data_IF_225616492798
#
_entry.id   IF_225616492798
#
_cell.length_a   1.000
_cell.length_b   1.000
_cell.length_c   1.000
_cell.angle_alpha   90.00
_cell.angle_beta   90.00
_cell.angle_gamma   90.00
#
_symmetry.space_group_name_H-M   'P 1'
#
loop_
_entity.id
_entity.type
_entity.pdbx_description
1 polymer ?
#
# COMPACT_ATOMS: atom_id res chain seq x y z
N UNK A 1 24.08 2.48 17.84
CA UNK A 1 23.34 3.37 16.27
C UNK A 1 22.39 2.77 16.32
N UNK A 2 21.13 2.63 16.60
CA UNK A 2 20.18 1.11 16.02
C UNK A 2 18.79 2.21 15.22
N UNK A 3 18.98 1.58 14.70
CA UNK A 3 17.23 1.53 13.58
C UNK A 3 17.28 3.01 12.38
N UNK A 4 18.29 3.48 12.05
CA UNK A 4 17.81 4.81 11.17
C UNK A 4 17.71 4.11 9.82
N UNK A 5 18.09 2.69 9.46
CA UNK A 5 17.90 2.34 7.50
C UNK A 5 17.32 0.69 7.06
N UNK A 6 16.31 1.01 8.39
CA UNK A 6 14.91 -0.02 8.24
C UNK A 6 13.90 0.83 7.70
N UNK A 7 13.93 2.04 7.62
CA UNK A 7 12.71 2.75 7.24
C UNK A 7 12.28 3.91 5.87
N UNK A 8 13.29 2.75 4.61
CA UNK A 8 12.95 3.79 3.47
C UNK A 8 11.42 4.18 3.56
N UNK A 9 11.56 5.32 2.72
CA UNK A 9 9.60 5.80 2.47
C UNK A 9 9.75 4.51 1.26
N UNK A 10 8.52 4.21 1.82
CA UNK A 10 7.50 3.22 0.40
C UNK A 10 7.49 4.16 -0.98
N UNK A 11 8.12 4.02 -1.73
CA UNK A 11 7.79 4.65 -2.91
C UNK A 11 7.37 3.50 -3.95
N UNK A 12 6.34 4.23 -4.70
CA UNK A 12 5.79 3.87 -5.82
C UNK A 12 7.02 3.56 -7.12
N UNK A 13 7.21 2.85 -8.01
CA UNK A 13 7.65 1.93 -9.27
C UNK A 13 7.55 3.45 -9.84
N UNK A 14 8.53 4.10 -10.31
CA UNK A 14 8.71 5.12 -11.73
C UNK A 14 8.15 5.09 -12.92
N UNK A 15 6.69 5.24 -13.24
CA UNK A 15 6.46 4.68 -14.53
C UNK A 15 4.86 4.30 -14.06
N UNK A 16 4.67 4.17 -13.03
CA UNK A 16 3.28 3.52 -12.70
C UNK A 16 2.28 4.87 -12.27
N UNK A 17 1.22 4.58 -12.98
CA UNK A 17 -0.31 5.45 -13.28
C UNK A 17 -0.59 5.40 -11.45
N UNK A 18 0.10 5.94 -10.75
CA UNK A 18 0.05 6.10 -9.00
C UNK A 18 -1.78 6.73 -9.11
N UNK A 19 -2.61 7.41 -9.68
CA UNK A 19 -3.71 7.62 -9.42
C UNK A 19 -4.79 6.56 -10.11
N UNK A 20 -4.57 6.22 -11.06
CA UNK A 20 -5.26 4.71 -11.24
C UNK A 20 -5.27 3.55 -10.37
N UNK A 21 -3.96 3.02 -10.31
CA UNK A 21 -3.76 2.30 -9.09
C UNK A 21 -4.17 2.42 -8.34
N UNK A 22 -4.08 3.64 -7.13
CA UNK A 22 -5.24 3.96 -6.06
C UNK A 22 -6.25 4.09 -6.60
N UNK A 23 -7.34 4.54 -7.26
CA UNK A 23 -8.56 4.34 -7.50
C UNK A 23 -8.95 2.85 -8.18
N UNK A 24 -7.90 2.15 -8.46
CA UNK A 24 -8.22 0.69 -9.19
C UNK A 24 -8.37 0.01 -7.41
N UNK A 25 -7.14 0.00 -6.98
CA UNK A 25 -7.29 -0.28 -5.47
C UNK A 25 -8.65 -0.26 -4.54
N UNK A 26 -8.97 1.14 -4.56
CA UNK A 26 -10.04 1.52 -4.00
C UNK A 26 -11.22 0.62 -4.21
N UNK A 27 -11.86 0.64 -5.58
CA UNK A 27 -12.69 0.22 -6.32
C UNK A 27 -12.67 -1.09 -5.84
N UNK A 28 -11.65 -2.19 -6.01
CA UNK A 28 -11.49 -3.73 -6.39
C UNK A 28 -10.57 -4.34 -4.91
N UNK A 29 -9.87 -3.58 -4.13
CA UNK A 29 -8.93 -3.77 -2.80
C UNK A 29 -10.35 -4.35 -2.00
N UNK A 30 -9.50 -5.00 -0.88
CA UNK A 30 -10.11 -5.61 -0.03
C UNK A 30 -10.31 -4.51 1.38
N UNK A 31 -11.32 -4.30 1.98
CA UNK A 31 -11.35 -3.11 2.95
C UNK A 31 -10.72 -4.12 4.44
N UNK A 32 -9.95 -3.51 5.18
CA UNK A 32 -9.17 -4.08 6.18
C UNK A 32 -10.03 -4.19 7.68
N UNK A 33 -9.42 -5.30 8.30
CA UNK A 33 -10.44 -5.94 9.42
C UNK A 33 -10.21 -5.27 10.70
N UNK A 34 -9.38 -3.73 10.98
CA UNK A 34 -9.00 -2.66 11.88
C UNK A 34 -9.70 -1.90 11.66
N UNK A 35 -11.46 -1.86 11.69
CA UNK A 35 -12.05 -1.01 11.69
C UNK A 35 -12.03 0.53 11.21
N UNK A 36 -11.14 0.34 10.15
CA UNK A 36 -11.07 1.91 9.94
C UNK A 36 -10.95 2.00 8.69
N UNK A 37 -11.75 2.98 7.43
CA UNK A 37 -12.29 2.68 5.94
C UNK A 37 -11.16 2.69 5.40
N UNK A 38 -9.89 1.82 5.52
CA UNK A 38 -8.63 1.50 4.55
C UNK A 38 -9.39 -0.20 3.69
N UNK A 39 -8.62 0.60 2.71
CA UNK A 39 -8.76 -0.81 1.92
C UNK A 39 -7.10 -1.24 1.29
N UNK A 40 -6.84 -2.54 1.34
CA UNK A 40 -5.84 -2.91 0.34
C UNK A 40 -6.09 -4.02 -0.51
N UNK A 41 -4.87 -3.37 -1.46
CA UNK A 41 -4.83 -4.49 -2.62
C UNK A 41 -3.95 -5.14 -3.00
N UNK A 42 -3.52 -6.45 -3.26
CA UNK A 42 -2.48 -7.22 -3.80
C UNK A 42 -2.69 -7.33 -5.16
N UNK A 43 -1.03 -6.66 -6.01
CA UNK A 43 -0.93 -6.50 -7.00
C UNK A 43 -0.48 -7.96 -8.13
N UNK A 44 -0.46 -8.41 -9.25
CA UNK A 44 0.15 -9.32 -9.67
C UNK A 44 1.66 -8.94 -10.34
N UNK A 45 1.79 -7.60 -10.09
CA UNK A 45 2.87 -7.19 -10.49
C UNK A 45 3.32 -6.28 -9.54
N UNK A 46 5.08 -6.26 -9.64
CA UNK A 46 5.59 -4.94 -8.57
C UNK A 46 5.00 -3.73 -8.89
N UNK A 47 4.32 -2.95 -7.66
CA UNK A 47 3.94 -1.31 -7.92
C UNK A 47 4.75 -0.63 -7.61
N UNK A 48 5.50 -0.93 -6.56
CA UNK A 48 7.02 0.04 -5.82
C UNK A 48 7.65 -1.00 -5.13
N UNK A 49 8.17 -0.42 -4.10
CA UNK A 49 8.96 -0.58 -3.23
C UNK A 49 8.91 -0.06 -1.85
N UNK A 50 8.62 -0.83 -0.85
CA UNK A 50 8.33 -0.52 0.64
C UNK A 50 9.96 -1.49 1.47
N UNK A 51 10.73 -0.46 2.34
CA UNK A 51 11.83 -0.72 2.83
C UNK A 51 13.26 -1.80 2.37
N UNK A 52 13.19 -0.96 0.79
CA UNK A 52 13.91 -1.56 -0.30
C UNK A 52 13.86 -2.96 -1.02
N UNK A 53 12.74 -3.44 -0.93
CA UNK A 53 12.11 -4.76 -1.12
C UNK A 53 11.02 -4.35 -1.94
N UNK A 54 10.91 -4.81 -3.16
CA UNK A 54 9.56 -5.07 -4.45
C UNK A 54 8.66 -5.26 -3.51
N UNK A 55 7.30 -4.03 -3.62
CA UNK A 55 6.31 -4.70 -2.89
C UNK A 55 4.84 -4.65 -4.10
N UNK A 56 4.38 -5.56 -4.07
CA UNK A 56 3.09 -5.79 -4.79
C UNK A 56 1.85 -5.19 -3.82
N UNK A 57 1.88 -4.95 -2.51
CA UNK A 57 0.58 -4.80 -1.88
C UNK A 57 0.65 -3.13 -1.66
N UNK A 58 -0.64 -2.34 -1.62
CA UNK A 58 -0.74 -1.14 -1.43
C UNK A 58 -1.79 -0.98 -0.38
N UNK A 59 -1.79 -0.08 0.34
CA UNK A 59 -2.62 0.59 1.33
C UNK A 59 -3.35 1.81 0.47
N UNK A 60 -4.82 1.51 0.84
CA UNK A 60 -5.33 2.56 0.28
C UNK A 60 -6.08 3.50 1.76
N UNK A 61 -5.65 4.84 2.21
CA UNK A 61 -6.38 5.53 2.79
C UNK A 61 -7.27 6.34 2.62
N UNK A 62 -8.77 6.39 2.51
CA UNK A 62 -9.66 7.54 2.34
C UNK A 62 -9.79 8.26 3.60
N UNK A 63 -9.54 9.98 3.21
CA UNK A 63 -9.57 10.79 4.23
C UNK A 63 -10.51 12.11 3.91
N UNK A 64 -11.45 12.11 4.16
CA UNK A 64 -11.93 13.45 3.89
C UNK A 64 -12.33 13.25 2.34
N UNK A 65 -12.79 12.45 2.11
CA UNK A 65 -12.56 12.03 0.51
C UNK A 65 -11.29 11.66 -0.68
N UNK A 66 -10.72 12.23 0.48
CA UNK A 66 -9.15 11.63 -0.60
C UNK A 66 -8.96 10.34 -0.32
N UNK A 67 -8.46 9.88 -1.41
CA UNK A 67 -7.59 8.34 -1.72
C UNK A 67 -6.21 8.24 -1.13
N UNK A 68 -5.68 8.02 -0.41
CA UNK A 68 -4.05 7.80 -0.48
C UNK A 68 -3.63 6.70 -0.26
N UNK A 69 -2.60 5.89 -1.32
CA UNK A 69 -2.07 4.93 -1.28
C UNK A 69 -0.64 5.08 -0.68
N UNK A 70 -0.71 3.96 0.13
CA UNK A 70 1.13 3.50 -0.32
C UNK A 70 1.18 2.43 0.16
N UNK A 71 2.24 1.96 -0.50
CA UNK A 71 2.97 0.62 -0.99
C UNK A 71 2.98 0.12 0.60
N UNK A 72 2.34 -1.01 0.56
CA UNK A 72 3.07 -1.95 1.99
C UNK A 72 4.33 -3.30 1.91
N UNK A 73 4.15 -3.59 2.86
CA UNK A 73 4.87 -4.95 2.58
C UNK A 73 3.56 -6.32 2.93
N UNK A 74 4.01 -7.44 2.36
CA UNK A 74 3.13 -8.50 2.77
C UNK A 74 3.03 -8.66 4.65
N UNK A 75 3.37 -8.44 5.35
CA UNK A 75 3.15 -8.29 6.36
C UNK A 75 2.43 -7.42 6.94
N UNK A 76 2.50 -6.53 6.83
CA UNK A 76 1.37 -5.35 6.78
C UNK A 76 0.01 -5.62 6.15
N UNK A 77 -0.08 -6.00 4.77
CA UNK A 77 -1.09 -6.69 4.32
C UNK A 77 -1.76 -7.74 4.93
N UNK A 78 -1.51 -8.66 5.32
CA UNK A 78 -1.60 -9.72 6.24
C UNK A 78 -2.10 -9.39 7.59
N UNK A 79 -1.62 -8.23 8.39
CA UNK A 79 -2.05 -8.06 9.96
C UNK A 79 -3.34 -7.16 9.11
N UNK A 80 -3.27 -6.76 7.98
CA UNK A 80 -4.57 -5.48 7.76
C UNK A 80 -6.50 -6.71 7.31
N UNK A 81 -5.93 -7.62 6.71
CA UNK A 81 -6.28 -8.76 6.28
C UNK A 81 -6.86 -9.85 7.34
N UNK A 82 -6.42 -10.05 8.15
CA UNK A 82 -6.10 -10.78 9.30
C UNK A 82 -7.33 -10.86 10.73
#
# INVERSE_FOLDING_TARGET
MIASTLIGPAKYRPGIAIEKLEREAYKNGTPTTNGKPWKVMEFSHCIGASHGKLSRWVRIELSAGAIHGHPISEQEFRRLTN
#
